data_IF_010350476981
#
_entry.id   IF_010350476981
#
_cell.length_a   1.000
_cell.length_b   1.000
_cell.length_c   1.000
_cell.angle_alpha   90.00
_cell.angle_beta   90.00
_cell.angle_gamma   90.00
#
_symmetry.space_group_name_H-M   'P 1'
#
loop_
_entity.id
_entity.type
_entity.pdbx_description
1 polymer ?
#
# COMPACT_ATOMS: atom_id res chain seq x y z
N UNK A 1 4.08 0.82 13.13
CA UNK A 1 2.88 0.51 12.77
C UNK A 1 2.59 0.17 11.15
N UNK A 2 1.77 -0.64 11.08
CA UNK A 2 1.56 -1.34 9.79
C UNK A 2 1.11 -0.92 8.54
N UNK A 3 2.52 -0.43 7.83
CA UNK A 3 2.14 0.27 6.41
C UNK A 3 1.48 -0.74 5.39
N UNK A 4 1.43 -1.88 5.69
CA UNK A 4 0.34 -3.02 4.84
C UNK A 4 -1.06 -1.94 4.87
N UNK A 5 -1.60 -1.44 6.37
CA UNK A 5 -2.92 -1.29 6.53
C UNK A 5 -3.04 -0.06 5.45
N UNK A 6 -2.09 1.05 5.25
CA UNK A 6 -2.31 2.39 4.07
C UNK A 6 -2.10 1.80 3.12
N UNK A 7 -1.34 0.75 1.99
CA UNK A 7 -1.70 0.20 1.28
C UNK A 7 -2.86 -0.46 0.92
N UNK A 8 -3.69 -0.72 1.66
CA UNK A 8 -4.87 -1.54 1.58
C UNK A 8 -5.68 -0.89 1.37
N UNK A 9 -6.03 0.56 2.48
CA UNK A 9 -6.57 1.59 1.97
C UNK A 9 -6.72 2.06 1.10
N UNK A 10 -5.74 2.68 0.22
CA UNK A 10 -5.64 3.34 -1.29
C UNK A 10 -6.23 2.38 -2.49
N UNK A 11 -5.43 0.79 -2.23
CA UNK A 11 -6.22 -0.04 -3.21
C UNK A 11 -7.68 -0.52 -2.78
N UNK A 12 -8.14 -0.75 -1.81
CA UNK A 12 -9.50 -0.91 -1.55
C UNK A 12 -10.23 -0.19 -2.76
N UNK A 13 -10.46 1.07 -3.49
CA UNK A 13 -11.57 1.73 -3.91
C UNK A 13 -11.58 1.08 -5.37
N UNK A 14 -10.50 0.72 -5.80
CA UNK A 14 -9.99 0.24 -7.19
C UNK A 14 -10.31 -1.29 -7.66
N UNK A 15 -10.51 -2.40 -6.25
CA UNK A 15 -10.69 -3.45 -6.15
C UNK A 15 -12.15 -3.05 -6.98
N UNK A 16 -13.30 -2.55 -6.14
CA UNK A 16 -14.57 -2.63 -6.85
C UNK A 16 -14.91 -2.52 -8.23
N UNK A 17 -14.01 -1.72 -9.26
CA UNK A 17 -14.21 -1.60 -10.34
C UNK A 17 -13.45 -2.53 -11.25
N UNK A 18 -11.90 -3.08 -10.66
CA UNK A 18 -11.25 -4.41 -11.28
C UNK A 18 -12.27 -5.10 -11.70
N UNK A 19 -13.17 -6.24 -10.05
CA UNK A 19 -14.09 -7.13 -10.47
C UNK A 19 -15.34 -6.65 -11.49
N UNK A 20 -15.96 -5.32 -11.57
CA UNK A 20 -16.57 -4.91 -12.52
C UNK A 20 -16.28 -5.05 -14.18
N UNK A 21 -15.03 -5.26 -14.57
CA UNK A 21 -14.26 -5.60 -16.07
C UNK A 21 -13.86 -6.73 -15.90
N UNK A 22 -14.00 -7.68 -15.51
CA UNK A 22 -14.03 -9.13 -14.99
C UNK A 22 -14.91 -9.73 -15.24
N UNK A 23 -16.45 -9.03 -15.19
CA UNK A 23 -17.61 -10.05 -15.53
C UNK A 23 -17.72 -10.46 -16.82
N UNK A 24 -17.84 -11.49 -17.25
CA UNK A 24 -17.77 -12.09 -18.77
C UNK A 24 -19.38 -11.45 -19.71
N UNK A 25 -18.79 -10.34 -20.37
CA UNK A 25 -20.05 -10.10 -21.28
C UNK A 25 -20.81 -11.45 -21.85
N UNK A 26 -21.69 -12.16 -21.34
CA UNK A 26 -22.23 -13.35 -22.24
C UNK A 26 -23.53 -12.34 -23.06
N UNK A 27 -22.54 -12.20 -23.98
CA UNK A 27 -23.51 -12.19 -25.53
C UNK A 27 -24.95 -12.72 -25.93
N UNK A 28 -25.72 -12.38 -25.15
CA UNK A 28 -27.21 -13.11 -25.34
C UNK A 28 -27.42 -12.61 -26.72
N UNK A 29 -27.50 -13.71 -27.80
CA UNK A 29 -28.01 -13.98 -29.20
C UNK A 29 -29.34 -14.49 -29.01
N UNK A 30 -30.47 -13.65 -29.53
CA UNK A 30 -32.07 -13.98 -29.09
C UNK A 30 -32.43 -14.99 -30.22
N UNK A 31 -32.78 -16.32 -30.18
CA UNK A 31 -33.02 -17.42 -31.11
C UNK A 31 -33.75 -18.74 -30.17
N UNK A 32 -34.93 -19.61 -30.24
CA UNK A 32 -35.72 -19.91 -29.30
C UNK A 32 -36.02 -21.24 -30.03
N UNK A 33 -35.10 -21.87 -30.24
CA UNK A 33 -35.13 -23.23 -31.11
C UNK A 33 -33.79 -24.20 -30.28
N UNK A 34 -34.27 -25.26 -29.87
CA UNK A 34 -33.23 -26.25 -28.74
C UNK A 34 -31.87 -26.45 -29.29
N UNK A 35 -31.70 -26.68 -30.97
CA UNK A 35 -30.96 -26.36 -31.89
C UNK A 35 -30.27 -25.49 -31.34
N UNK A 36 -30.44 -24.26 -31.55
CA UNK A 36 -29.83 -22.94 -31.14
C UNK A 36 -29.53 -22.97 -29.11
N UNK A 37 -29.78 -23.61 -28.58
CA UNK A 37 -29.51 -23.68 -27.14
C UNK A 37 -27.91 -24.21 -27.10
N UNK A 38 -27.77 -25.55 -27.41
CA UNK A 38 -26.75 -25.99 -27.86
C UNK A 38 -25.50 -25.33 -28.50
N UNK A 39 -25.59 -24.48 -29.51
CA UNK A 39 -24.77 -24.02 -30.13
C UNK A 39 -24.18 -22.92 -29.14
N UNK A 40 -25.35 -21.76 -28.09
CA UNK A 40 -25.33 -20.66 -27.67
C UNK A 40 -24.10 -21.32 -27.00
N UNK A 41 -24.32 -22.23 -25.79
CA UNK A 41 -23.69 -22.93 -24.67
C UNK A 41 -22.08 -23.68 -25.41
N UNK A 42 -22.01 -24.09 -26.05
CA UNK A 42 -20.98 -24.46 -26.87
C UNK A 42 -19.92 -22.96 -27.16
N UNK A 43 -20.38 -22.27 -27.54
CA UNK A 43 -19.84 -20.61 -27.84
C UNK A 43 -19.52 -20.40 -26.83
N UNK A 44 -20.32 -19.85 -25.36
CA UNK A 44 -20.04 -19.74 -24.27
C UNK A 44 -18.57 -20.52 -23.44
N UNK A 45 -19.32 -21.33 -23.75
CA UNK A 45 -18.12 -22.21 -23.18
C UNK A 45 -16.84 -22.11 -24.17
N UNK A 46 -16.37 -21.33 -24.68
CA UNK A 46 -14.81 -21.10 -25.56
C UNK A 46 -15.04 -19.87 -25.14
N UNK A 47 -15.89 -19.11 -24.76
CA UNK A 47 -15.76 -17.28 -24.70
C UNK A 47 -15.00 -17.51 -22.84
N UNK A 48 -15.67 -18.65 -22.13
CA UNK A 48 -15.63 -18.76 -20.55
C UNK A 48 -14.13 -18.99 -20.59
N UNK A 49 -13.66 -19.99 -21.52
CA UNK A 49 -12.35 -20.85 -21.33
C UNK A 49 -11.32 -19.17 -21.94
N UNK A 50 -11.58 -18.97 -23.15
CA UNK A 50 -11.18 -17.59 -23.94
C UNK A 50 -10.58 -16.44 -22.77
N UNK A 51 -11.57 -16.00 -21.73
CA UNK A 51 -11.67 -15.07 -20.88
C UNK A 51 -10.58 -15.59 -19.72
N UNK A 52 -11.19 -16.61 -19.08
CA UNK A 52 -10.32 -17.59 -18.13
C UNK A 52 -9.08 -17.27 -18.38
N UNK A 53 -8.16 -17.91 -19.28
CA UNK A 53 -6.97 -18.01 -19.72
C UNK A 53 -6.30 -16.60 -20.26
N UNK A 54 -7.10 -15.87 -20.47
CA UNK A 54 -6.62 -14.20 -20.53
C UNK A 54 -6.55 -13.55 -18.94
N UNK A 55 -7.35 -14.01 -18.25
CA UNK A 55 -7.34 -13.61 -17.03
C UNK A 55 -6.15 -13.77 -15.87
N UNK A 56 -5.82 -15.30 -16.20
CA UNK A 56 -4.88 -15.99 -15.38
C UNK A 56 -3.89 -14.87 -15.83
N UNK A 57 -3.51 -14.92 -17.48
CA UNK A 57 -1.94 -14.18 -17.95
C UNK A 57 -1.88 -12.62 -17.12
N UNK A 58 -3.10 -12.09 -17.40
CA UNK A 58 -3.44 -10.28 -16.39
C UNK A 58 -2.61 -10.82 -14.98
N UNK A 59 -3.65 -11.77 -14.60
CA UNK A 59 -2.97 -12.13 -12.89
C UNK A 59 -1.58 -12.06 -12.61
N UNK A 60 -0.97 -12.79 -13.31
CA UNK A 60 0.49 -13.34 -13.52
C UNK A 60 1.32 -11.97 -13.72
N UNK A 61 0.91 -11.10 -14.49
CA UNK A 61 1.56 -9.84 -15.04
C UNK A 61 1.33 -9.26 -14.11
N UNK A 62 0.37 -9.15 -13.21
CA UNK A 62 -0.14 -7.76 -12.16
C UNK A 62 0.96 -8.42 -10.76
N UNK A 63 0.84 -9.77 -10.65
CA UNK A 63 1.49 -10.63 -9.23
C UNK A 63 2.98 -9.90 -9.96
N UNK A 64 3.69 -10.09 -11.35
CA UNK A 64 5.00 -9.99 -11.58
C UNK A 64 5.25 -8.18 -11.03
N UNK A 65 4.63 -7.34 -11.97
CA UNK A 65 4.62 -5.56 -11.87
C UNK A 65 4.56 -5.61 -9.84
N UNK A 66 3.73 -6.34 -9.17
CA UNK A 66 3.59 -6.10 -7.73
C UNK A 66 4.75 -6.63 -7.11
N UNK A 67 5.65 -8.01 -7.32
CA UNK A 67 6.77 -8.27 -7.28
C UNK A 67 7.56 -7.17 -7.33
N UNK A 68 8.18 -6.70 -8.28
CA UNK A 68 8.78 -5.52 -8.95
C UNK A 68 8.80 -4.01 -8.02
N UNK A 69 7.23 -4.15 -7.55
CA UNK A 69 6.73 -2.66 -6.91
C UNK A 69 7.26 -2.78 -5.27
N UNK A 70 7.00 -3.98 -4.52
CA UNK A 70 7.35 -4.15 -3.49
C UNK A 70 9.05 -3.51 -2.82
N UNK A 71 10.10 -4.09 -3.84
CA UNK A 71 11.17 -3.70 -3.24
C UNK A 71 11.93 -1.84 -3.00
N UNK A 72 11.18 -1.11 -4.21
CA UNK A 72 10.86 0.23 -4.23
C UNK A 72 10.47 1.26 -3.11
N UNK A 73 8.90 0.17 -2.71
CA UNK A 73 7.96 0.67 -1.82
C UNK A 73 9.09 0.41 -0.67
N UNK A 74 9.57 -0.79 -0.17
CA UNK A 74 10.21 -1.00 0.93
C UNK A 74 11.31 0.10 1.52
N UNK A 75 12.24 0.77 0.12
CA UNK A 75 13.01 1.24 0.36
C UNK A 75 12.70 2.78 0.05
N UNK A 76 11.84 3.13 0.12
CA UNK A 76 11.17 4.56 -0.11
C UNK A 76 10.74 4.58 1.96
N UNK A 77 10.17 3.70 2.25
CA UNK A 77 9.94 3.26 3.77
C UNK A 77 10.78 3.61 5.09
N UNK A 78 12.14 2.99 4.54
CA UNK A 78 13.26 2.56 5.12
C UNK A 78 13.64 3.48 4.53
N UNK A 79 13.77 4.82 4.11
CA UNK A 79 14.62 6.37 4.15
C UNK A 79 13.90 7.18 4.72
N UNK A 80 12.45 7.06 4.86
CA UNK A 80 11.29 7.75 5.45
C UNK A 80 11.64 7.67 7.07
N UNK A 81 12.05 6.55 7.58
CA UNK A 81 12.16 6.25 9.02
C UNK A 81 13.67 6.87 9.29
N UNK A 82 14.55 6.74 8.22
CA UNK A 82 16.01 6.77 8.80
C UNK A 82 15.99 8.41 9.16
N UNK A 83 15.24 9.10 8.49
CA UNK A 83 15.28 10.59 8.07
C UNK A 83 14.61 11.08 9.37
N UNK A 84 13.47 10.45 10.06
CA UNK A 84 12.76 10.65 11.03
C UNK A 84 13.31 10.53 12.39
N UNK A 85 14.21 9.48 12.12
CA UNK A 85 14.94 9.34 13.58
C UNK A 85 16.58 9.78 13.21
N UNK A 86 16.89 10.54 12.29
CA UNK A 86 17.87 11.81 12.16
C UNK A 86 17.58 12.89 12.92
N UNK A 87 16.30 13.17 12.27
CA UNK A 87 15.81 14.38 13.24
C UNK A 87 14.86 14.08 14.67
N UNK A 88 14.69 13.40 15.00
CA UNK A 88 14.42 13.13 16.58
C UNK A 88 15.77 13.05 17.86
N UNK A 89 17.12 12.18 16.73
CA UNK A 89 18.14 12.55 17.48
C UNK A 89 18.86 13.94 17.85
N UNK A 90 18.72 14.67 16.77
CA UNK A 90 19.12 16.28 16.59
C UNK A 90 18.47 16.88 17.26
N UNK A 91 16.87 16.67 17.56
CA UNK A 91 15.92 17.26 18.73
C UNK A 91 16.50 16.29 20.47
N UNK A 92 16.70 15.39 20.47
CA UNK A 92 17.05 14.98 21.88
C UNK A 92 18.50 15.42 22.33
N UNK A 93 19.26 15.84 21.51
CA UNK A 93 20.86 16.23 21.93
C UNK A 93 20.54 17.61 22.28
N UNK A 94 20.19 18.80 21.47
CA UNK A 94 19.59 19.92 21.36
C UNK A 94 18.94 20.22 23.15
N UNK A 95 17.77 19.15 22.98
CA UNK A 95 17.01 18.94 24.56
C UNK A 95 18.22 19.05 25.79
N UNK A 96 19.19 17.81 25.15
CA UNK A 96 19.49 18.02 26.75
C UNK A 96 20.46 18.69 27.04
N UNK A 97 21.50 19.17 25.95
CA UNK A 97 22.23 20.31 26.21
C UNK A 97 21.42 21.69 27.00
N UNK A 98 20.04 21.99 26.32
CA UNK A 98 18.93 23.35 26.96
C UNK A 98 18.76 22.51 28.65
N UNK A 99 18.72 21.34 28.82
CA UNK A 99 18.61 20.99 30.30
C UNK A 99 19.37 21.21 30.82
N UNK A 100 20.85 20.48 30.45
CA UNK A 100 22.03 20.63 30.61
C UNK A 100 22.63 21.98 31.11
N UNK A 101 22.55 23.26 30.50
CA UNK A 101 22.40 24.65 30.52
C UNK A 101 21.85 25.18 31.65
N UNK A 102 20.51 25.05 31.79
CA UNK A 102 19.45 25.26 32.95
C UNK A 102 20.13 24.75 33.97
N UNK A 103 20.08 23.29 34.03
CA UNK A 103 20.91 22.97 35.58
C UNK A 103 22.35 23.28 35.97
N UNK A 104 23.31 23.61 35.23
CA UNK A 104 24.27 24.73 35.27
C UNK A 104 23.69 26.11 36.08
N UNK A 105 23.21 26.74 35.81
CA UNK A 105 22.61 28.03 35.60
C UNK A 105 21.61 27.99 37.40
N UNK A 106 20.81 26.97 37.56
CA UNK A 106 20.33 26.99 38.74
C UNK A 106 21.33 26.39 40.12
N UNK A 107 22.71 25.82 39.69
CA UNK A 107 23.70 25.67 40.47
C UNK A 107 24.38 26.35 41.02
N UNK A 108 24.61 27.44 40.26
CA UNK A 108 25.37 28.53 40.11
C UNK A 108 24.44 29.89 40.84
N UNK A 109 23.27 29.96 40.40
CA UNK A 109 22.19 31.15 40.79
C UNK A 109 22.37 30.71 42.35
N UNK A 110 22.16 29.58 42.72
CA UNK A 110 22.26 28.09 44.49
C UNK A 110 22.93 28.73 44.84
N UNK A 111 24.26 28.76 44.58
CA UNK A 111 25.97 28.74 45.21
C UNK A 111 25.47 30.28 45.53
N UNK A 112 25.26 31.69 44.75
CA UNK A 112 25.47 32.80 44.79
C UNK A 112 24.47 33.47 46.03
N UNK A 113 23.24 32.72 46.10
CA UNK A 113 22.56 33.01 46.94
C UNK A 113 22.99 32.62 48.48
N UNK A 114 23.71 31.40 48.67
CA UNK A 114 24.37 30.91 49.88
C UNK A 114 26.17 31.61 50.30
N UNK A 115 26.11 31.89 49.23
CA UNK A 115 27.42 32.83 49.43
C UNK A 115 27.46 34.13 49.65
N UNK A 116 26.32 35.00 50.10
CA UNK A 116 25.67 36.08 50.61
C UNK A 116 25.76 35.69 52.05
#
# INVERSE_FOLDING_TARGET
>A
MSTWLSVTKAVLPYISDIISVAAPVFTRRKGNTEESQLQILQQQVSELQAASLQNLGDIKALAEQLKAALPLLEQEMRQAAQQADARLRRASLLCGLALGLGALALVIAFAALLNK
#
